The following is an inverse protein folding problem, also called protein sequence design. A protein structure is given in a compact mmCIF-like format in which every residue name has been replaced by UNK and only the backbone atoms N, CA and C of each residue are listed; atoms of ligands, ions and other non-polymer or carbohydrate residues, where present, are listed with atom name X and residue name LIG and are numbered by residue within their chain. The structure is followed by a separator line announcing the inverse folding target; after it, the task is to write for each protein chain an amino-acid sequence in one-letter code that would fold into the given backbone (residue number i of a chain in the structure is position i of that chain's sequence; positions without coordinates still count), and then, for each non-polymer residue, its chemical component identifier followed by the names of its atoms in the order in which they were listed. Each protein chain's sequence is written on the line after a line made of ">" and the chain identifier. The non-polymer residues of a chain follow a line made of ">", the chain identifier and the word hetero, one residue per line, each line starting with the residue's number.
data_IF_624567350403
#
_entry.id   IF_624567350403
#
_cell.length_a   1.000
_cell.length_b   1.000
_cell.length_c   1.000
_cell.angle_alpha   90.00
_cell.angle_beta   90.00
_cell.angle_gamma   90.00
#
_symmetry.space_group_name_H-M   'P 1'
#
loop_
_entity.id
_entity.type
_entity.pdbx_description
1 polymer ?
#
# COMPACT_ATOMS: atom_id res chain seq x y z
N UNK A 1 -4.32 7.68 -11.59
CA UNK A 1 -4.49 6.57 -10.46
C UNK A 1 -5.67 5.68 -10.68
N UNK A 2 -5.30 4.65 -10.92
CA UNK A 2 -6.71 3.40 -11.23
C UNK A 2 -6.97 2.42 -10.57
N UNK A 3 -8.01 1.49 -10.03
CA UNK A 3 -7.97 0.61 -9.35
C UNK A 3 -8.11 -0.70 -10.08
N UNK A 4 -7.05 -1.58 -10.74
CA UNK A 4 -6.90 -2.81 -11.44
C UNK A 4 -7.36 -3.73 -10.55
N UNK A 5 -8.25 -4.87 -10.96
CA UNK A 5 -7.77 -6.48 -9.67
C UNK A 5 -6.70 -6.63 -9.67
N UNK A 6 -5.77 -6.63 -10.24
CA UNK A 6 -4.38 -7.06 -10.33
C UNK A 6 -3.67 -6.30 -9.09
N UNK A 7 -4.02 -5.12 -8.92
CA UNK A 7 -3.19 -4.47 -7.88
C UNK A 7 -3.50 -4.99 -6.39
N UNK A 8 -5.27 -6.05 -5.97
CA UNK A 8 -5.39 -6.25 -4.98
C UNK A 8 -4.59 -7.56 -4.55
N UNK A 9 -3.59 -8.05 -5.41
CA UNK A 9 -2.74 -9.37 -5.68
C UNK A 9 -1.56 -9.28 -5.46
N UNK A 10 -1.03 -8.36 -5.16
CA UNK A 10 0.24 -7.86 -4.67
C UNK A 10 0.95 -8.29 -3.62
N UNK A 11 1.94 -8.69 -3.53
CA UNK A 11 2.40 -9.62 -2.00
C UNK A 11 3.20 -7.71 -1.93
N UNK A 12 2.94 -7.24 -0.51
CA UNK A 12 3.45 -6.21 -0.04
C UNK A 12 4.60 -6.26 0.73
N UNK A 13 4.90 -7.73 1.07
CA UNK A 13 6.50 -7.67 1.85
C UNK A 13 7.28 -7.86 0.82
N UNK A 14 7.04 -8.90 -0.68
CA UNK A 14 7.95 -8.47 -1.55
C UNK A 14 8.03 -7.01 -1.77
N UNK A 15 7.07 -6.18 -2.13
CA UNK A 15 7.65 -4.97 -2.13
C UNK A 15 7.84 -4.13 -1.63
N UNK A 16 7.99 -4.33 -0.24
CA UNK A 16 8.78 -3.47 1.00
C UNK A 16 10.10 -4.08 0.62
N UNK A 17 10.61 -4.96 0.19
CA UNK A 17 11.88 -5.43 0.15
C UNK A 17 12.47 -4.66 -1.24
N UNK A 18 11.85 -4.13 -2.06
CA UNK A 18 12.34 -3.91 -3.81
C UNK A 18 12.39 -2.34 -3.51
N UNK A 19 11.56 -1.72 -2.57
CA UNK A 19 12.02 -0.22 -2.71
C UNK A 19 12.80 0.60 -1.49
N UNK A 20 13.43 1.06 -1.94
CA UNK A 20 14.53 2.09 -1.70
C UNK A 20 13.69 2.70 0.11
N UNK A 21 12.76 3.09 0.02
CA UNK A 21 11.87 3.59 0.54
C UNK A 21 10.26 3.39 0.86
N UNK A 22 10.11 2.61 2.37
CA UNK A 22 8.63 1.60 1.92
C UNK A 22 7.72 2.41 1.88
N UNK A 23 7.12 3.53 1.47
CA UNK A 23 6.04 4.23 1.53
C UNK A 23 5.26 4.14 0.59
N UNK A 24 4.17 3.84 0.61
CA UNK A 24 2.96 3.28 0.18
C UNK A 24 1.71 3.95 -0.12
N UNK A 25 1.38 5.25 -0.89
CA UNK A 25 0.35 6.16 -1.50
C UNK A 25 -0.63 5.40 -2.30
N UNK A 26 -1.30 5.29 -1.31
CA UNK A 26 -2.84 4.46 -1.94
C UNK A 26 -3.72 5.46 -1.91
N UNK A 27 -4.60 6.39 -3.00
CA UNK A 27 -5.58 7.19 -3.04
C UNK A 27 -7.07 6.46 -3.94
N UNK A 28 -7.09 5.18 -3.81
CA UNK A 28 -7.97 4.60 -4.43
C UNK A 28 -8.52 3.24 -3.94
N UNK A 29 -7.82 3.12 -2.50
CA UNK A 29 -8.15 2.01 -0.94
C UNK A 29 -8.29 0.80 -1.61
N UNK A 30 -7.05 0.57 -2.41
CA UNK A 30 -6.73 -0.87 -3.31
C UNK A 30 -6.45 -2.10 -2.07
N UNK A 31 -5.76 -1.06 -0.67
CA UNK A 31 -4.57 -2.22 0.23
C UNK A 31 -5.85 -1.58 1.74
N UNK A 32 -5.49 -2.56 2.14
CA UNK A 32 -6.10 -2.37 3.62
C UNK A 32 -4.54 -2.37 4.28
N UNK A 33 -4.93 -0.62 5.27
CA UNK A 33 -4.19 -0.29 5.37
C UNK A 33 -3.49 -0.71 6.88
N UNK A 34 -3.70 -1.59 7.86
CA UNK A 34 -3.47 -2.64 8.73
C UNK A 34 -2.23 -3.58 7.97
N UNK A 35 -2.58 -4.58 6.70
CA UNK A 35 -2.46 -4.95 6.39
C UNK A 35 -0.61 -4.71 5.90
N UNK A 36 -0.48 -3.35 4.98
CA UNK A 36 0.54 -2.38 4.57
C UNK A 36 1.71 -2.21 5.93
N UNK A 37 0.42 -1.94 6.81
CA UNK A 37 1.69 -1.38 8.18
C UNK A 37 2.34 -2.85 8.17
N UNK A 38 1.55 -3.66 8.67
CA UNK A 38 1.99 -4.85 9.22
C UNK A 38 3.08 -5.78 8.29
N UNK A 39 2.97 -5.04 7.32
CA UNK A 39 4.00 -5.56 6.07
C UNK A 39 5.23 -4.80 6.11
N UNK A 40 5.28 -3.58 6.79
CA UNK A 40 6.64 -2.33 6.99
C UNK A 40 6.42 -1.48 6.15
N UNK A 41 5.19 -1.04 5.58
CA UNK A 41 5.22 0.12 4.68
C UNK A 41 4.74 1.06 5.64
N UNK A 42 5.26 2.25 5.36
CA UNK A 42 4.56 3.61 5.49
C UNK A 42 3.02 3.94 4.43
N UNK A 43 2.22 3.04 4.86
CA UNK A 43 0.88 3.24 4.41
C UNK A 43 0.35 5.32 4.37
N UNK A 44 -0.18 5.47 3.37
CA UNK A 44 -0.72 6.94 2.98
C UNK A 44 -1.68 6.81 2.27
N UNK A 45 -3.15 7.02 2.86
CA UNK A 45 -4.22 6.89 1.77
C UNK A 45 -5.43 8.06 1.86
N UNK A 46 -6.09 8.39 0.53
CA UNK A 46 -6.50 9.77 0.46
C UNK A 46 -7.87 9.57 1.65
N UNK A 47 -8.29 10.57 2.51
CA UNK A 47 -9.31 10.87 3.12
C UNK A 47 -9.28 9.85 4.62
N UNK A 48 -8.24 9.20 5.08
CA UNK A 48 -8.38 8.44 6.00
C UNK A 48 -7.63 9.10 7.30
N UNK A 49 -7.65 10.64 6.97
CA UNK A 49 -7.29 11.58 8.34
C UNK A 49 -5.84 11.24 8.71
N UNK A 50 -4.95 12.19 8.96
CA UNK A 50 -3.45 11.87 9.53
C UNK A 50 -3.30 11.55 11.10
#
# INVERSE_FOLDING_TARGET
>A
MVAHKQYRALDLAALKRVLRTPILIDGRRVFDARAAKAAGLVYRGVGLGS
#
